data_IF_270848694341
#
_entry.id   IF_270848694341
#
_cell.length_a   1.000
_cell.length_b   1.000
_cell.length_c   1.000
_cell.angle_alpha   90.00
_cell.angle_beta   90.00
_cell.angle_gamma   90.00
#
_symmetry.space_group_name_H-M   'P 1'
#
loop_
_entity.id
_entity.type
_entity.pdbx_description
1 polymer ?
#
# COMPACT_ATOMS: atom_id res chain seq x y z
N UNK A 1 16.31 -28.72 -12.33
CA UNK A 1 15.58 -27.81 -11.86
C UNK A 1 16.60 -27.39 -12.83
N UNK A 2 15.81 -26.34 -13.78
CA UNK A 2 16.32 -25.75 -15.29
C UNK A 2 17.22 -24.54 -14.58
N UNK A 3 18.56 -24.82 -15.45
CA UNK A 3 19.56 -23.92 -15.51
C UNK A 3 19.50 -22.59 -16.05
N UNK A 4 18.74 -22.45 -16.78
CA UNK A 4 18.10 -20.77 -17.51
C UNK A 4 17.66 -20.06 -16.57
N UNK A 5 16.59 -20.53 -15.50
CA UNK A 5 15.85 -20.26 -14.44
C UNK A 5 17.08 -19.34 -13.68
N UNK A 6 18.62 -19.66 -13.49
CA UNK A 6 19.57 -19.26 -12.29
C UNK A 6 20.14 -18.21 -12.91
N UNK A 7 19.78 -18.14 -14.39
CA UNK A 7 20.88 -16.56 -15.03
C UNK A 7 20.70 -15.29 -14.45
N UNK A 8 21.46 -14.41 -14.18
CA UNK A 8 21.29 -13.44 -12.90
C UNK A 8 20.12 -12.25 -14.29
N UNK A 9 19.20 -11.28 -13.80
CA UNK A 9 17.86 -10.45 -14.33
C UNK A 9 19.28 -9.36 -15.09
N UNK A 10 18.33 -9.10 -16.35
CA UNK A 10 19.58 -8.08 -17.13
C UNK A 10 19.15 -6.69 -16.12
N UNK A 11 20.13 -5.49 -16.05
CA UNK A 11 19.80 -4.68 -15.53
C UNK A 11 19.01 -3.32 -16.69
N UNK A 12 18.07 -3.55 -15.89
CA UNK A 12 17.26 -1.94 -16.77
C UNK A 12 17.74 -1.03 -16.48
N UNK A 13 18.21 -0.22 -17.68
CA UNK A 13 19.31 1.38 -17.35
C UNK A 13 17.96 1.96 -18.30
N UNK A 14 18.29 3.61 -17.63
CA UNK A 14 17.67 4.46 -17.85
C UNK A 14 16.46 4.60 -17.79
N UNK A 15 15.98 4.31 -16.45
CA UNK A 15 14.64 3.70 -16.26
C UNK A 15 14.49 5.67 -15.46
N UNK A 16 13.50 6.61 -15.82
CA UNK A 16 13.36 7.72 -14.86
C UNK A 16 12.02 7.54 -14.60
N UNK A 17 11.62 8.10 -13.43
CA UNK A 17 10.38 8.14 -12.85
C UNK A 17 9.30 8.58 -13.84
N UNK A 18 7.98 7.71 -13.75
CA UNK A 18 7.00 8.44 -14.48
C UNK A 18 5.99 9.73 -13.79
N UNK A 19 5.40 10.66 -14.52
CA UNK A 19 4.75 11.36 -13.65
C UNK A 19 3.60 10.64 -13.35
N UNK A 20 3.17 11.29 -12.58
CA UNK A 20 2.00 10.80 -11.06
C UNK A 20 0.85 10.99 -12.36
N UNK A 21 -0.48 10.04 -12.05
CA UNK A 21 -1.63 10.31 -12.67
C UNK A 21 -2.52 10.61 -11.40
N UNK A 22 -3.57 11.66 -11.74
CA UNK A 22 -4.43 12.53 -10.79
C UNK A 22 -3.96 13.23 -9.36
N UNK A 23 -4.81 12.95 -8.54
CA UNK A 23 -3.90 14.24 -7.68
C UNK A 23 -3.04 13.74 -6.75
N UNK A 24 -2.24 13.89 -6.61
CA UNK A 24 -1.09 13.92 -5.45
C UNK A 24 -1.35 14.82 -4.02
N UNK A 25 -2.04 13.62 -3.57
CA UNK A 25 -2.37 14.35 -1.90
C UNK A 25 -0.96 14.07 -0.82
N UNK A 26 -0.85 14.88 0.08
CA UNK A 26 0.20 14.97 1.01
C UNK A 26 0.16 13.52 1.57
N UNK A 27 -1.26 13.06 2.45
CA UNK A 27 -2.14 12.28 3.17
C UNK A 27 -3.40 11.65 2.59
N UNK A 28 -2.55 10.14 2.74
CA UNK A 28 -3.87 9.84 2.22
C UNK A 28 -4.90 8.94 3.33
N UNK A 29 -6.17 9.42 3.83
CA UNK A 29 -7.05 8.77 4.67
C UNK A 29 -7.31 7.89 4.09
N UNK A 30 -6.75 5.86 5.00
CA UNK A 30 -7.93 4.56 4.41
C UNK A 30 -8.73 4.59 5.61
N UNK A 31 -10.02 4.05 5.14
CA UNK A 31 -10.92 3.21 5.86
C UNK A 31 -10.12 2.29 6.92
N UNK A 32 -11.22 1.83 7.59
CA UNK A 32 -10.89 0.72 8.84
C UNK A 32 -10.46 -0.74 8.45
N UNK A 33 -9.58 -0.79 8.23
CA UNK A 33 -9.45 -2.83 8.26
C UNK A 33 -10.95 -3.27 9.09
N UNK A 34 -10.87 -4.71 7.87
CA UNK A 34 -12.00 -5.51 8.42
C UNK A 34 -11.29 -6.26 9.22
N UNK A 35 -11.67 -6.67 10.65
CA UNK A 35 -10.58 -7.94 11.51
C UNK A 35 -11.84 -9.55 11.52
N UNK A 36 -12.84 -9.27 10.86
CA UNK A 36 -13.60 -10.63 11.22
C UNK A 36 -13.98 -11.35 9.94
N UNK A 37 -13.82 -10.78 8.26
CA UNK A 37 -14.26 -11.56 7.47
C UNK A 37 -12.96 -11.82 6.82
N UNK A 38 -12.89 -12.76 5.83
CA UNK A 38 -12.02 -12.78 5.03
C UNK A 38 -12.05 -14.55 4.90
N UNK A 39 -11.01 -14.92 3.99
CA UNK A 39 -10.65 -16.29 4.01
C UNK A 39 -9.85 -17.28 5.17
N UNK A 40 -10.51 -18.65 5.30
CA UNK A 40 -9.71 -19.21 6.58
C UNK A 40 -8.29 -19.20 6.43
N UNK A 41 -7.45 -19.32 7.37
CA UNK A 41 -5.93 -19.02 7.12
C UNK A 41 -5.64 -20.41 6.37
N UNK A 42 -6.18 -21.56 6.19
CA UNK A 42 -5.80 -22.33 5.86
C UNK A 42 -5.96 -22.80 4.15
N UNK A 43 -6.87 -22.57 3.82
CA UNK A 43 -7.29 -21.80 2.67
C UNK A 43 -6.51 -20.99 1.97
N UNK A 44 -6.34 -19.83 2.24
CA UNK A 44 -5.40 -18.72 2.10
C UNK A 44 -4.13 -19.58 1.77
N UNK A 45 -3.42 -20.26 2.80
CA UNK A 45 -2.36 -21.04 2.86
C UNK A 45 -1.92 -22.02 1.38
N UNK A 46 -3.31 -22.87 1.18
CA UNK A 46 -3.44 -23.04 0.22
C UNK A 46 -3.23 -22.58 -1.21
N UNK A 47 -4.21 -21.65 -1.47
CA UNK A 47 -4.12 -20.64 -2.62
C UNK A 47 -2.70 -19.96 -2.78
N UNK A 48 -1.91 -20.10 -1.65
CA UNK A 48 -0.48 -19.06 -1.89
C UNK A 48 0.20 -19.10 -2.93
N UNK A 49 0.01 -18.60 -4.37
CA UNK A 49 1.21 -18.43 -5.39
C UNK A 49 1.70 -17.11 -6.07
N UNK A 50 2.46 -17.06 -6.64
CA UNK A 50 3.12 -15.84 -6.90
C UNK A 50 3.09 -15.67 -8.27
N UNK A 51 1.56 -14.28 -8.44
CA UNK A 51 1.65 -14.05 -9.56
C UNK A 51 2.32 -13.02 -10.25
N UNK A 52 2.65 -12.73 -11.65
CA UNK A 52 3.57 -12.05 -12.37
C UNK A 52 2.82 -11.01 -13.57
N UNK A 53 1.46 -11.37 -13.62
CA UNK A 53 0.62 -10.05 -14.50
C UNK A 53 -0.70 -9.72 -13.89
N UNK A 54 -0.72 -8.64 -13.64
CA UNK A 54 -1.83 -7.33 -13.11
C UNK A 54 -2.43 -7.34 -14.11
N UNK A 55 -4.20 -6.83 -13.74
CA UNK A 55 -4.65 -6.11 -14.40
C UNK A 55 -4.55 -4.92 -13.59
N UNK A 56 -5.43 -3.82 -15.45
CA UNK A 56 -4.95 -2.02 -15.37
C UNK A 56 -5.66 -1.94 -13.96
N UNK A 57 -6.99 -2.10 -13.34
CA UNK A 57 -8.08 -1.57 -12.37
C UNK A 57 -7.68 -1.63 -10.98
N UNK A 58 -7.17 -0.23 -10.71
CA UNK A 58 -7.04 0.14 -9.35
C UNK A 58 -7.49 -0.92 -8.61
N UNK A 59 -6.68 -0.80 -7.16
CA UNK A 59 -7.13 -1.27 -6.06
C UNK A 59 -8.15 -0.58 -5.33
N UNK A 60 -8.93 -1.05 -4.70
CA UNK A 60 -10.24 -0.31 -4.16
C UNK A 60 -9.24 0.37 -2.72
N UNK A 61 -10.10 0.92 -1.98
CA UNK A 61 -9.07 1.76 -1.37
C UNK A 61 -9.40 1.04 0.35
N UNK A 62 -10.30 -0.26 0.44
CA UNK A 62 -10.90 -0.75 1.51
C UNK A 62 -9.52 -2.07 1.37
N UNK A 63 -9.26 -2.89 0.38
CA UNK A 63 -8.48 -3.38 -0.03
C UNK A 63 -7.01 -2.96 0.34
N UNK A 64 -6.83 -1.61 -0.15
CA UNK A 64 -5.17 -0.95 -0.22
C UNK A 64 -5.18 -1.10 1.81
N UNK A 65 -6.23 -0.83 2.28
CA UNK A 65 -6.19 -0.59 3.71
C UNK A 65 -6.09 -2.00 4.80
N UNK A 66 -6.27 -2.56 3.76
CA UNK A 66 -6.17 -4.17 4.30
C UNK A 66 -5.20 -4.81 4.35
N UNK A 67 -4.64 -4.65 2.81
CA UNK A 67 -3.31 -5.09 2.60
C UNK A 67 -1.94 -4.65 3.72
N UNK A 68 -2.01 -3.10 3.35
CA UNK A 68 -1.08 -2.48 4.24
C UNK A 68 -0.78 -2.82 5.87
N UNK A 69 -2.39 -2.80 6.32
CA UNK A 69 -2.27 -3.19 7.72
C UNK A 69 -2.23 -4.68 7.90
N UNK A 70 -2.46 -5.68 6.91
CA UNK A 70 -1.50 -7.42 7.43
C UNK A 70 -0.16 -6.85 6.91
N UNK A 71 0.21 -6.17 5.92
CA UNK A 71 1.99 -5.95 6.10
C UNK A 71 2.64 -5.47 7.17
N UNK A 72 2.43 -4.37 7.93
CA UNK A 72 2.64 -3.40 8.72
C UNK A 72 1.82 -2.83 10.16
N UNK A 73 0.92 -2.99 10.07
CA UNK A 73 -0.81 -2.52 10.77
C UNK A 73 -0.55 -3.13 12.25
N UNK A 74 -0.95 -2.10 13.23
CA UNK A 74 -1.03 -2.02 14.54
C UNK A 74 -2.50 -2.88 14.75
N UNK A 75 -2.10 -4.56 15.47
CA UNK A 75 -2.82 -5.13 16.00
C UNK A 75 -3.05 -4.99 17.27
N UNK A 76 -2.36 -4.44 18.23
CA UNK A 76 -2.24 -4.07 19.68
C UNK A 76 -2.54 -2.39 20.38
N UNK A 77 -3.30 -2.42 20.63
CA UNK A 77 -3.69 -0.51 20.84
C UNK A 77 -1.81 -0.68 21.93
N UNK A 78 -2.23 -1.32 22.89
CA UNK A 78 -1.46 -0.89 24.80
C UNK A 78 -0.18 -0.65 24.43
N UNK A 79 0.42 -1.40 23.70
CA UNK A 79 1.70 -1.57 23.30
C UNK A 79 2.29 -1.21 22.01
N UNK A 80 1.38 -1.18 20.56
CA UNK A 80 1.94 -0.09 19.24
C UNK A 80 1.84 -1.53 18.68
N UNK A 81 1.67 -2.96 19.18
CA UNK A 81 1.87 -4.19 18.40
C UNK A 81 1.97 -4.41 17.22
N UNK A 82 2.44 -4.75 16.47
CA UNK A 82 2.02 -4.58 14.72
C UNK A 82 2.06 -6.40 14.20
N UNK A 83 1.37 -6.71 13.08
CA UNK A 83 1.09 -7.96 12.59
C UNK A 83 1.96 -8.52 12.09
N UNK A 84 3.69 -8.07 11.70
CA UNK A 84 4.81 -8.45 11.73
C UNK A 84 5.36 -8.42 13.05
N UNK A 85 6.45 -9.57 13.45
CA UNK A 85 7.11 -9.79 14.20
C UNK A 85 8.36 -8.81 13.77
N UNK A 86 8.71 -7.70 14.55
CA UNK A 86 10.29 -7.65 14.61
C UNK A 86 11.30 -7.31 15.98
N UNK A 87 12.28 -7.51 15.47
CA UNK A 87 13.31 -7.85 16.49
C UNK A 87 13.46 -6.69 17.44
N UNK A 88 13.64 -6.99 19.02
CA UNK A 88 12.97 -6.27 20.24
C UNK A 88 12.20 -5.40 20.13
N UNK A 89 10.88 -5.99 19.03
CA UNK A 89 9.72 -4.67 18.54
C UNK A 89 10.05 -3.48 18.17
N UNK A 90 11.29 -3.35 17.81
CA UNK A 90 11.91 -2.05 17.41
C UNK A 90 11.04 -2.36 15.58
N UNK A 91 10.59 -1.12 15.04
CA UNK A 91 10.11 -1.15 13.50
C UNK A 91 11.11 -1.06 12.31
N UNK A 92 11.83 -2.11 12.50
CA UNK A 92 12.92 -2.23 11.59
C UNK A 92 12.65 -1.90 9.77
N UNK A 93 11.89 -2.23 9.29
CA UNK A 93 11.00 -2.09 7.95
C UNK A 93 9.42 -1.58 8.16
N UNK A 94 9.45 -0.38 7.22
CA UNK A 94 9.16 0.28 6.75
C UNK A 94 8.30 -0.32 5.17
N UNK A 95 7.26 -0.01 5.06
CA UNK A 95 6.10 -0.41 3.76
C UNK A 95 5.86 0.63 3.39
N UNK A 96 6.56 0.87 1.69
CA UNK A 96 5.96 2.10 0.92
C UNK A 96 5.45 1.41 -0.21
N UNK A 97 3.91 2.72 -0.60
CA UNK A 97 3.23 1.82 -1.92
C UNK A 97 3.56 2.69 -2.63
N UNK A 98 4.04 2.72 -3.84
CA UNK A 98 4.43 2.26 -5.54
C UNK A 98 2.68 2.58 -6.26
N UNK A 99 2.10 4.11 -6.06
CA UNK A 99 0.79 4.44 -6.82
C UNK A 99 1.43 5.17 -7.85
N UNK A 100 1.13 3.96 -8.88
CA UNK A 100 1.07 5.19 -10.39
C UNK A 100 -0.74 5.67 -10.78
N UNK A 101 -1.49 5.43 -10.41
CA UNK A 101 -2.56 6.23 -10.44
C UNK A 101 -3.16 6.30 -8.56
N UNK A 102 -3.59 7.87 -8.38
CA UNK A 102 -4.24 7.87 -7.55
C UNK A 102 -5.58 8.20 -7.90
N UNK A 103 -6.90 7.29 -7.15
CA UNK A 103 -8.00 7.95 -6.89
C UNK A 103 -8.57 8.99 -6.97
N UNK A 104 -9.03 9.49 -8.23
CA UNK A 104 -9.62 10.60 -7.76
C UNK A 104 -10.67 11.26 -6.65
N UNK A 105 -10.68 11.35 -5.18
CA UNK A 105 -11.43 11.36 -4.14
C UNK A 105 -11.68 12.84 -4.48
N UNK A 106 -13.07 12.86 -5.10
CA UNK A 106 -14.11 13.94 -4.75
C UNK A 106 -13.58 15.00 -4.57
N UNK A 107 -13.33 16.47 -4.70
CA UNK A 107 -13.53 17.67 -4.31
C UNK A 107 -14.80 17.48 -3.61
N UNK A 108 -14.96 16.89 -2.18
CA UNK A 108 -15.86 18.00 -1.13
C UNK A 108 -15.91 16.48 -0.07
N UNK A 109 -15.15 17.25 1.08
CA UNK A 109 -15.81 17.39 2.40
C UNK A 109 -14.75 17.91 3.64
N UNK A 110 -14.89 18.89 3.99
CA UNK A 110 -14.56 19.47 4.91
C UNK A 110 -13.06 21.22 4.34
N UNK A 111 -13.27 22.12 4.19
CA UNK A 111 -12.81 23.31 3.96
C UNK A 111 -11.28 23.65 5.06
N UNK A 112 -10.16 24.24 4.67
CA UNK A 112 -9.48 25.43 4.76
C UNK A 112 -8.73 25.52 4.09
N UNK A 113 -8.95 26.64 3.39
CA UNK A 113 -8.01 26.92 2.13
C UNK A 113 -7.15 28.52 3.14
N UNK A 114 -6.85 27.94 3.56
CA UNK A 114 -6.15 29.42 4.36
C UNK A 114 -4.73 29.98 3.54
N UNK A 115 -5.29 30.56 2.27
CA UNK A 115 -4.25 31.45 1.69
C UNK A 115 -5.26 32.26 1.22
N UNK A 116 -6.09 33.25 1.53
CA UNK A 116 -6.22 34.45 1.37
C UNK A 116 -5.13 35.68 2.05
N UNK A 117 -4.44 35.95 1.07
CA UNK A 117 -3.23 36.66 0.45
C UNK A 117 -3.56 37.74 -0.54
N UNK A 118 -4.35 38.53 -0.32
CA UNK A 118 -4.26 39.65 -1.42
C UNK A 118 -4.86 40.73 -1.14
N UNK A 119 -4.59 41.64 -0.46
CA UNK A 119 -4.49 43.33 -1.45
C UNK A 119 -6.23 43.73 -1.41
N UNK A 120 -7.00 44.50 -0.57
CA UNK A 120 -6.87 45.95 -0.61
C UNK A 120 -7.41 46.43 0.55
#
# INVERSE_FOLDING_TARGET
MDELKRIPYQPIKELLPRPATGTSERVIALPQPDRTNGLPLMGALWQRMSTREFGEPPLPLQQLSELLWAAAGVNRSQGGGRTAPSPHGEAVIDVYAACWRFPSACQCHCCQCSSCGSTS
#
